data_IF_920531884393
#
_entry.id   IF_920531884393
#
_cell.length_a   1.000
_cell.length_b   1.000
_cell.length_c   1.000
_cell.angle_alpha   90.00
_cell.angle_beta   90.00
_cell.angle_gamma   90.00
#
_symmetry.space_group_name_H-M   'P 1'
#
loop_
_entity.id
_entity.type
_entity.pdbx_description
1 polymer ?
#
# COMPACT_ATOMS: atom_id res chain seq x y z
N UNK A 1 10.70 1.07 -59.61
CA UNK A 1 11.81 1.00 -58.78
C UNK A 1 11.28 -0.38 -57.37
N UNK A 2 11.28 -1.41 -58.05
CA UNK A 2 11.74 -2.68 -56.62
C UNK A 2 12.33 -3.89 -57.86
N UNK A 3 13.61 -4.35 -57.35
CA UNK A 3 14.00 -5.68 -58.00
C UNK A 3 15.10 -5.57 -56.49
N UNK A 4 13.96 -6.98 -55.89
CA UNK A 4 14.95 -7.62 -54.45
C UNK A 4 15.65 -8.75 -55.29
N UNK A 5 17.12 -8.62 -55.77
CA UNK A 5 17.93 -10.14 -55.46
C UNK A 5 18.64 -10.56 -54.35
N UNK A 6 17.95 -12.08 -54.39
CA UNK A 6 18.39 -13.44 -53.97
C UNK A 6 19.92 -13.22 -54.17
N UNK A 7 20.63 -14.10 -52.69
CA UNK A 7 21.71 -14.61 -53.04
C UNK A 7 21.83 -16.37 -52.13
N UNK A 8 21.19 -17.14 -53.16
CA UNK A 8 21.28 -18.37 -52.15
C UNK A 8 22.43 -19.24 -52.62
N UNK A 9 22.66 -20.37 -51.27
CA UNK A 9 23.67 -21.57 -51.19
C UNK A 9 23.35 -22.03 -49.77
N UNK A 10 23.18 -23.16 -49.95
CA UNK A 10 22.80 -24.95 -50.31
C UNK A 10 22.62 -25.98 -49.16
N UNK A 11 21.61 -26.69 -49.64
CA UNK A 11 21.98 -28.12 -49.43
C UNK A 11 22.79 -28.39 -48.79
N UNK A 12 22.73 -29.88 -48.04
CA UNK A 12 21.43 -31.13 -48.48
C UNK A 12 21.71 -31.88 -47.00
N UNK A 13 20.68 -32.91 -47.26
CA UNK A 13 19.76 -34.30 -46.68
C UNK A 13 20.75 -35.25 -45.76
N UNK A 14 20.26 -35.88 -44.91
CA UNK A 14 20.82 -37.40 -44.62
C UNK A 14 19.88 -38.27 -43.10
N UNK A 15 18.80 -38.44 -43.03
CA UNK A 15 18.73 -39.78 -42.20
C UNK A 15 18.38 -41.03 -42.98
N UNK A 16 18.96 -42.24 -42.10
CA UNK A 16 18.25 -43.47 -42.14
C UNK A 16 19.41 -44.42 -41.24
N UNK A 17 18.91 -45.44 -40.43
CA UNK A 17 19.01 -46.31 -39.65
C UNK A 17 19.46 -47.70 -39.89
N UNK A 18 20.40 -48.36 -39.34
CA UNK A 18 20.20 -49.95 -39.11
C UNK A 18 21.42 -50.41 -38.01
N UNK A 19 20.72 -50.80 -36.26
CA UNK A 19 20.68 -51.38 -35.86
C UNK A 19 21.53 -52.51 -35.78
N UNK A 20 22.00 -53.13 -34.45
CA UNK A 20 21.32 -54.01 -33.62
C UNK A 20 22.27 -54.92 -32.67
N UNK A 21 21.41 -54.80 -31.31
CA UNK A 21 22.32 -56.07 -29.92
C UNK A 21 21.47 -55.46 -28.70
N UNK A 22 20.85 -56.55 -28.05
CA UNK A 22 19.83 -56.87 -27.06
C UNK A 22 20.71 -56.94 -25.41
N UNK A 23 20.41 -56.57 -24.61
CA UNK A 23 19.62 -56.44 -23.47
C UNK A 23 20.68 -57.77 -21.97
N UNK A 24 20.23 -57.52 -20.59
CA UNK A 24 19.17 -57.47 -20.10
C UNK A 24 18.61 -56.84 -18.85
N UNK A 25 17.68 -56.90 -18.48
CA UNK A 25 16.43 -56.26 -17.67
C UNK A 25 17.46 -56.43 -16.27
N UNK A 26 16.67 -55.81 -15.61
CA UNK A 26 16.34 -55.82 -13.55
C UNK A 26 15.21 -54.90 -13.27
N UNK A 27 14.41 -55.42 -12.70
CA UNK A 27 13.03 -55.27 -12.41
C UNK A 27 13.56 -53.84 -11.40
N UNK A 28 12.14 -53.14 -11.20
CA UNK A 28 12.16 -52.66 -10.34
C UNK A 28 10.55 -51.72 -10.76
N UNK A 29 9.37 -51.91 -10.34
CA UNK A 29 8.63 -51.82 -10.22
C UNK A 29 8.39 -51.51 -8.97
N UNK A 30 8.36 -49.88 -8.60
CA UNK A 30 8.13 -49.34 -7.64
C UNK A 30 6.58 -48.68 -7.54
N UNK A 31 5.57 -48.92 -7.54
CA UNK A 31 4.19 -48.18 -7.14
C UNK A 31 4.12 -47.36 -5.48
N UNK A 32 4.28 -46.26 -5.54
CA UNK A 32 3.99 -45.19 -4.79
C UNK A 32 3.49 -44.45 -5.00
N UNK A 33 2.44 -43.86 -4.70
CA UNK A 33 1.43 -43.38 -3.86
C UNK A 33 1.97 -42.88 -3.19
N UNK A 34 2.51 -40.99 -3.60
CA UNK A 34 2.44 -39.99 -1.93
C UNK A 34 2.76 -38.44 -3.49
N UNK A 35 1.70 -38.08 -3.65
CA UNK A 35 1.71 -36.91 -4.32
C UNK A 35 1.94 -35.86 -2.84
N UNK A 36 3.07 -35.87 -3.17
CA UNK A 36 3.75 -34.29 -2.11
C UNK A 36 2.69 -33.26 -2.74
N UNK A 37 1.46 -32.94 -1.57
CA UNK A 37 1.04 -31.67 -2.12
C UNK A 37 2.05 -30.57 -1.98
N UNK A 38 2.88 -30.14 -3.01
CA UNK A 38 3.66 -28.78 -3.11
C UNK A 38 2.91 -27.60 -1.92
N UNK A 39 3.25 -27.71 -0.56
CA UNK A 39 2.86 -27.18 0.03
C UNK A 39 2.96 -25.56 -0.28
N UNK A 40 1.71 -25.06 -0.96
CA UNK A 40 1.49 -23.59 -1.49
C UNK A 40 2.68 -23.07 -0.87
N UNK A 41 3.73 -22.42 -1.21
CA UNK A 41 4.22 -21.71 -0.73
C UNK A 41 3.70 -19.97 -0.37
N UNK A 42 2.67 -20.32 0.59
CA UNK A 42 2.36 -18.61 0.86
C UNK A 42 3.23 -18.12 1.00
N UNK A 43 3.91 -16.61 0.41
CA UNK A 43 4.85 -15.50 0.55
C UNK A 43 4.68 -15.36 2.20
N UNK A 44 5.70 -15.23 3.10
CA UNK A 44 5.59 -14.60 3.91
C UNK A 44 5.36 -13.02 3.77
N UNK A 45 4.24 -12.77 4.25
CA UNK A 45 3.69 -11.12 4.46
C UNK A 45 4.73 -10.51 5.07
N UNK A 46 5.16 -9.68 4.32
CA UNK A 46 6.65 -8.68 4.55
C UNK A 46 5.54 -7.61 5.74
N UNK A 47 6.50 -7.23 6.75
CA UNK A 47 5.90 -6.58 8.19
C UNK A 47 5.12 -5.00 7.69
N UNK A 48 6.28 -5.09 6.53
CA UNK A 48 5.86 -3.46 5.99
C UNK A 48 4.06 -3.57 5.45
N UNK A 49 3.74 -4.68 4.39
CA UNK A 49 2.52 -4.12 4.11
C UNK A 49 1.53 -5.02 5.37
N UNK A 50 1.63 -5.08 6.06
CA UNK A 50 1.02 -4.81 7.77
C UNK A 50 0.99 -3.44 8.51
N UNK A 51 2.25 -2.61 8.44
CA UNK A 51 2.65 -1.11 8.67
C UNK A 51 1.70 -0.20 7.77
N UNK A 52 1.76 -1.27 6.21
CA UNK A 52 1.43 0.40 5.24
C UNK A 52 -0.31 0.05 5.72
N UNK A 53 -0.95 -1.09 5.26
CA UNK A 53 -1.97 -1.14 5.69
C UNK A 53 -2.94 -0.92 7.29
N UNK A 54 -2.44 -0.58 7.97
CA UNK A 54 -2.45 -0.29 9.17
C UNK A 54 -3.04 1.43 9.51
N UNK A 55 -1.45 2.08 8.55
CA UNK A 55 -1.51 3.11 8.20
C UNK A 55 -2.71 3.63 7.74
N UNK A 56 -3.36 3.31 6.60
CA UNK A 56 -4.64 3.52 5.60
C UNK A 56 -5.68 3.54 6.80
N UNK A 57 -5.94 2.44 7.69
CA UNK A 57 -6.91 2.59 8.47
C UNK A 57 -7.04 3.71 9.93
N UNK A 58 -5.66 3.30 10.30
CA UNK A 58 -5.35 4.78 11.28
C UNK A 58 -5.86 6.19 10.73
N UNK A 59 -5.17 6.68 9.55
CA UNK A 59 -5.51 7.85 8.77
C UNK A 59 -7.49 7.74 8.73
N UNK A 60 -7.86 6.87 8.33
CA UNK A 60 -9.10 6.94 7.72
C UNK A 60 -10.19 6.66 8.74
N UNK A 61 -9.47 6.76 10.41
CA UNK A 61 -10.21 6.97 11.74
C UNK A 61 -10.78 8.46 11.38
N UNK A 62 -9.81 9.15 10.82
CA UNK A 62 -10.33 10.48 11.19
C UNK A 62 -11.42 10.77 10.22
N UNK A 63 -12.07 10.02 9.37
CA UNK A 63 -12.89 10.71 8.44
C UNK A 63 -14.21 9.94 8.66
N UNK A 64 -14.41 9.19 10.04
CA UNK A 64 -15.89 8.49 9.96
C UNK A 64 -16.70 9.22 9.64
N UNK A 65 -17.27 10.07 9.75
CA UNK A 65 -18.46 11.14 9.33
C UNK A 65 -18.26 11.86 7.85
N UNK A 66 -17.79 10.71 7.27
CA UNK A 66 -17.68 11.11 5.97
C UNK A 66 -17.28 9.59 4.93
N UNK A 67 -17.14 8.41 6.03
CA UNK A 67 -16.76 6.98 5.18
C UNK A 67 -16.87 6.53 6.09
N UNK A 68 -17.77 5.21 5.52
CA UNK A 68 -17.92 4.04 6.52
C UNK A 68 -17.05 3.28 6.28
N UNK A 69 -16.64 2.67 7.53
CA UNK A 69 -15.22 1.73 7.60
C UNK A 69 -15.79 0.32 7.57
N UNK A 70 -15.45 -0.66 6.75
CA UNK A 70 -16.19 -2.10 6.51
C UNK A 70 -14.92 -2.89 7.04
N UNK A 71 -13.95 -3.41 6.83
CA UNK A 71 -12.94 -4.13 7.32
C UNK A 71 -11.28 -3.87 6.21
N UNK A 72 -10.77 -5.01 7.17
CA UNK A 72 -9.47 -5.13 6.25
C UNK A 72 -9.65 -6.18 5.54
N UNK A 73 -9.18 -6.61 4.14
CA UNK A 73 -9.25 -7.41 3.60
C UNK A 73 -7.83 -8.43 3.82
N UNK A 74 -7.78 -9.25 4.63
CA UNK A 74 -6.17 -9.87 4.52
C UNK A 74 -5.64 -11.29 3.58
N UNK A 75 -6.35 -11.15 2.39
CA UNK A 75 -6.32 -12.12 1.23
C UNK A 75 -5.05 -11.64 0.69
N UNK A 76 -4.17 -11.98 0.64
CA UNK A 76 -3.35 -11.37 -0.28
C UNK A 76 -3.76 -11.16 -1.92
N UNK A 77 -3.42 -10.17 -2.89
CA UNK A 77 -3.64 -9.59 -3.54
C UNK A 77 -3.63 -10.23 -5.32
N UNK A 78 -4.60 -11.05 -5.97
CA UNK A 78 -4.27 -11.79 -6.94
C UNK A 78 -3.52 -11.18 -7.74
N UNK A 79 -2.87 -11.99 -8.38
CA UNK A 79 -1.92 -11.92 -10.01
C UNK A 79 -1.12 -11.36 -9.56
N UNK A 80 0.22 -12.33 -8.60
CA UNK A 80 1.61 -11.48 -8.77
C UNK A 80 2.10 -10.40 -7.71
N UNK A 81 0.65 -9.72 -7.05
CA UNK A 81 1.21 -8.40 -5.98
C UNK A 81 1.48 -8.96 -4.68
N UNK A 82 2.46 -8.76 -4.17
CA UNK A 82 2.81 -8.84 -2.76
C UNK A 82 2.07 -8.27 -2.05
N UNK A 83 1.63 -8.19 -0.65
CA UNK A 83 0.29 -7.55 0.74
C UNK A 83 -0.89 -8.26 0.46
N UNK A 84 -1.75 -7.36 0.93
CA UNK A 84 -2.71 -7.68 2.09
C UNK A 84 -3.59 -6.42 0.89
N UNK A 85 -5.12 -7.26 0.50
CA UNK A 85 -6.17 -6.67 0.00
C UNK A 85 -6.63 -5.45 0.67
N UNK A 86 -6.57 -5.13 1.55
CA UNK A 86 -6.06 -3.78 1.83
C UNK A 86 -7.59 -3.55 2.83
N UNK A 87 -7.92 -1.89 3.22
CA UNK A 87 -8.56 -1.23 4.03
C UNK A 87 -9.91 -1.33 2.85
N UNK A 88 -11.33 -2.02 3.36
CA UNK A 88 -12.37 -1.38 2.39
C UNK A 88 -12.91 -0.38 3.45
N UNK A 89 -13.58 0.65 2.50
CA UNK A 89 -14.71 1.63 3.32
C UNK A 89 -15.72 2.04 2.20
N UNK A 90 -16.92 2.79 2.57
CA UNK A 90 -17.81 3.13 1.65
C UNK A 90 -17.70 4.80 1.70
N UNK A 91 -18.16 5.34 0.79
CA UNK A 91 -18.34 6.57 0.78
C UNK A 91 -19.54 6.86 0.94
N UNK A 92 -20.14 7.81 1.14
CA UNK A 92 -22.00 8.31 1.42
C UNK A 92 -21.98 8.73 0.09
N UNK A 93 -22.22 7.72 -0.75
CA UNK A 93 -22.87 8.70 -2.63
C UNK A 93 -23.89 9.72 -2.51
N UNK A 94 -24.19 9.92 -1.79
CA UNK A 94 -25.23 11.24 -1.48
C UNK A 94 -25.01 12.52 -1.19
N UNK A 95 -23.74 12.26 -0.58
CA UNK A 95 -22.70 13.52 -0.49
C UNK A 95 -22.06 13.94 -1.49
N UNK A 96 -22.17 15.37 -1.98
CA UNK A 96 -21.88 15.94 -2.94
C UNK A 96 -19.84 15.67 -2.83
N UNK A 97 -18.81 15.72 -4.00
CA UNK A 97 -17.75 15.39 -3.97
C UNK A 97 -17.58 16.81 -3.80
N UNK A 98 -16.89 17.07 -2.48
CA UNK A 98 -16.28 18.51 -2.44
C UNK A 98 -14.83 18.49 -2.06
N UNK A 99 -13.90 19.09 -2.17
CA UNK A 99 -12.59 19.13 -2.11
C UNK A 99 -11.92 18.82 -1.19
N UNK A 100 -12.44 19.09 -0.23
CA UNK A 100 -12.66 18.26 1.17
C UNK A 100 -12.60 16.63 1.19
N UNK A 101 -13.38 16.20 0.47
CA UNK A 101 -13.50 15.00 0.42
C UNK A 101 -12.08 13.88 -0.08
N UNK A 102 -11.86 14.46 -1.27
CA UNK A 102 -10.90 14.48 -2.00
C UNK A 102 -9.88 14.17 -1.23
N UNK A 103 -9.37 15.53 -0.23
CA UNK A 103 -8.14 15.52 0.49
C UNK A 103 -8.54 14.11 1.03
N UNK A 104 -9.48 13.97 1.89
CA UNK A 104 -9.26 13.23 2.74
C UNK A 104 -9.24 11.53 2.06
N UNK A 105 -9.23 11.33 0.85
CA UNK A 105 -8.98 9.83 0.10
C UNK A 105 -7.53 9.96 -0.30
N UNK A 106 -7.15 11.51 -0.69
CA UNK A 106 -5.28 11.14 -0.78
C UNK A 106 -4.71 11.45 0.72
N UNK A 107 -5.06 11.48 1.94
CA UNK A 107 -4.44 11.69 3.37
C UNK A 107 -4.44 10.01 3.57
N UNK A 108 -5.40 9.65 3.06
CA UNK A 108 -5.38 7.52 3.37
C UNK A 108 -4.83 7.00 2.15
N UNK A 109 -4.52 7.45 0.93
CA UNK A 109 -3.90 6.75 -0.48
C UNK A 109 -2.06 6.54 0.53
N UNK A 110 -1.57 8.23 0.26
CA UNK A 110 -0.55 8.92 0.95
C UNK A 110 0.18 8.38 2.59
N UNK A 111 -0.87 7.49 3.00
CA UNK A 111 -0.25 7.23 4.70
C UNK A 111 0.72 5.63 4.17
N UNK A 112 0.93 5.12 3.00
CA UNK A 112 1.57 3.60 2.86
C UNK A 112 2.94 4.60 2.96
N UNK A 113 3.07 5.10 2.29
CA UNK A 113 4.17 5.97 1.61
C UNK A 113 5.06 6.34 2.85
N UNK A 114 4.01 7.53 3.84
CA UNK A 114 5.03 7.65 5.18
C UNK A 114 4.92 6.39 6.05
N UNK A 115 3.88 5.54 6.19
CA UNK A 115 3.91 4.39 7.23
C UNK A 115 5.27 3.91 6.77
N UNK A 116 5.54 3.03 5.21
CA UNK A 116 6.57 2.66 4.89
C UNK A 116 8.12 3.29 5.12
N UNK A 117 8.02 4.71 4.70
CA UNK A 117 9.08 5.54 5.29
C UNK A 117 9.59 5.66 7.14
N UNK A 118 8.25 5.81 7.62
CA UNK A 118 9.14 5.67 8.94
C UNK A 118 9.26 4.14 9.43
N UNK A 119 8.49 3.47 8.88
CA UNK A 119 9.23 1.80 9.40
C UNK A 119 10.60 1.64 8.94
N UNK A 120 10.50 2.28 7.66
CA UNK A 120 12.59 2.15 7.37
C UNK A 120 13.44 2.77 7.87
N UNK A 121 12.98 3.90 8.54
CA UNK A 121 14.04 4.70 9.03
C UNK A 121 13.77 5.32 10.11
N UNK A 122 12.67 4.64 10.96
CA UNK A 122 12.59 5.60 12.43
C UNK A 122 11.60 6.54 12.23
N UNK A 123 10.87 6.96 13.61
CA UNK A 123 10.06 7.99 13.57
C UNK A 123 10.71 9.17 14.03
N UNK A 124 12.08 9.45 14.73
CA UNK A 124 12.73 10.01 14.88
C UNK A 124 13.74 11.00 13.82
N UNK A 125 14.02 9.64 12.84
CA UNK A 125 14.87 10.39 11.67
C UNK A 125 14.16 11.03 10.84
N UNK A 126 12.74 10.61 10.74
CA UNK A 126 12.12 11.30 9.68
C UNK A 126 11.35 12.89 10.30
N UNK A 127 11.62 12.82 11.60
CA UNK A 127 10.71 14.12 12.46
C UNK A 127 11.63 15.11 11.97
N UNK A 128 13.24 14.59 12.06
CA UNK A 128 14.37 15.98 11.94
C UNK A 128 14.07 16.22 10.24
N UNK A 129 14.63 14.88 9.42
CA UNK A 129 14.31 15.35 7.56
C UNK A 129 13.46 15.64 7.01
N UNK A 130 11.98 15.57 7.52
CA UNK A 130 11.36 15.80 6.88
C UNK A 130 10.94 17.50 6.48
N UNK A 131 11.52 18.16 6.86
CA UNK A 131 11.92 19.80 6.62
C UNK A 131 12.38 19.92 5.96
N UNK A 132 13.38 18.87 4.78
CA UNK A 132 14.67 18.87 3.83
C UNK A 132 13.46 18.68 2.63
N UNK A 133 12.11 18.20 2.71
CA UNK A 133 10.81 18.01 1.78
C UNK A 133 10.59 19.06 1.32
N UNK A 134 10.19 19.17 -0.16
CA UNK A 134 10.90 18.18 -1.20
C UNK A 134 12.19 18.11 -2.05
N UNK A 135 12.88 19.18 -1.20
CA UNK A 135 14.12 19.75 -1.78
C UNK A 135 15.16 18.03 -1.72
N UNK A 136 15.06 17.28 -1.09
CA UNK A 136 15.64 16.09 -1.07
C UNK A 136 14.53 15.14 -0.48
N UNK A 137 13.83 13.63 -1.47
CA UNK A 137 13.01 13.28 -1.16
C UNK A 137 13.45 11.69 -0.91
N UNK A 138 14.95 11.62 -0.91
CA UNK A 138 15.79 10.55 -0.47
C UNK A 138 15.24 9.46 0.42
N UNK A 139 14.95 9.86 1.75
CA UNK A 139 14.14 9.38 2.84
C UNK A 139 12.75 8.59 2.58
N UNK A 140 11.83 9.33 0.94
CA UNK A 140 10.41 8.64 1.08
C UNK A 140 10.09 7.00 0.31
N UNK A 141 10.47 6.02 1.06
CA UNK A 141 10.05 4.64 0.71
C UNK A 141 8.86 4.53 -0.14
N UNK A 142 8.87 4.51 -1.64
CA UNK A 142 7.89 4.16 -2.68
C UNK A 142 7.54 2.78 -3.17
N UNK A 143 8.73 2.20 -2.82
CA UNK A 143 8.69 0.60 -3.55
C UNK A 143 7.79 0.27 -1.82
N UNK A 144 6.93 -0.89 -3.34
CA UNK A 144 5.60 -1.75 -2.88
C UNK A 144 4.12 -0.80 -2.60
N UNK A 145 4.15 0.72 -2.49
CA UNK A 145 3.07 1.53 -2.54
C UNK A 145 3.20 2.48 -3.88
N UNK A 146 3.31 1.77 -4.99
CA UNK A 146 3.23 3.00 -6.04
C UNK A 146 1.75 3.09 -6.54
N UNK A 147 0.91 2.23 -6.31
CA UNK A 147 -0.55 2.36 -6.77
C UNK A 147 -0.81 2.98 -5.97
N UNK A 148 -1.14 3.19 -4.19
CA UNK A 148 -1.33 4.33 -3.53
C UNK A 148 -0.92 5.90 -4.05
N UNK A 149 0.54 5.44 -4.29
CA UNK A 149 0.66 7.14 -4.83
C UNK A 149 -0.05 7.39 -6.01
N UNK A 150 -0.23 6.54 -6.96
CA UNK A 150 -0.66 7.07 -7.87
C UNK A 150 -2.50 7.88 -7.94
N UNK A 151 -2.73 7.06 -7.02
CA UNK A 151 -4.26 6.94 -6.47
C UNK A 151 -3.99 8.54 -5.91
N UNK A 152 -3.57 8.72 -4.62
CA UNK A 152 -2.95 9.68 -3.89
C UNK A 152 -2.92 11.28 -5.02
N UNK A 153 -2.34 11.05 -6.03
CA UNK A 153 -2.05 11.62 -7.46
C UNK A 153 -3.06 12.28 -7.81
N UNK A 154 -4.15 11.73 -8.24
CA UNK A 154 -5.32 11.52 -8.82
C UNK A 154 -6.18 12.36 -8.19
N UNK A 155 -6.53 12.00 -6.23
CA UNK A 155 -7.40 12.46 -5.50
C UNK A 155 -7.28 13.71 -5.33
N UNK A 156 -5.87 14.51 -5.09
CA UNK A 156 -4.81 15.42 -5.07
C UNK A 156 -5.83 16.77 -6.37
N UNK A 157 -5.47 16.07 -7.43
CA UNK A 157 -5.68 16.97 -8.80
C UNK A 157 -7.03 17.67 -8.45
N UNK A 158 -8.21 17.25 -8.21
CA UNK A 158 -9.52 18.32 -8.07
C UNK A 158 -9.60 19.04 -6.84
N UNK A 159 -8.95 18.92 -5.65
CA UNK A 159 -8.46 19.97 -4.55
C UNK A 159 -7.18 21.17 -5.17
N UNK A 160 -6.43 20.61 -6.20
CA UNK A 160 -5.29 21.74 -6.33
C UNK A 160 -6.26 22.85 -7.29
N UNK A 161 -6.74 22.06 -8.37
CA UNK A 161 -7.44 22.83 -9.09
C UNK A 161 -9.03 23.94 -8.32
N UNK A 162 -9.41 23.27 -7.27
CA UNK A 162 -10.37 24.00 -6.64
C UNK A 162 -9.71 25.65 -6.06
N UNK A 163 -8.37 25.34 -5.20
CA UNK A 163 -8.03 26.17 -5.03
C UNK A 163 -6.83 27.35 -5.60
N UNK A 164 -7.17 26.48 -7.34
CA UNK A 164 -6.40 27.30 -7.76
C UNK A 164 -4.25 27.37 -7.24
N UNK A 165 -4.07 26.02 -7.33
CA UNK A 165 -2.65 25.37 -6.65
C UNK A 165 -2.08 24.97 -7.51
N UNK A 166 -0.55 24.91 -7.45
CA UNK A 166 0.00 24.30 -8.12
C UNK A 166 0.08 22.68 -8.24
N UNK A 167 -0.18 21.43 -8.70
CA UNK A 167 -0.54 20.30 -8.07
C UNK A 167 0.53 19.78 -7.42
N UNK A 168 2.01 20.09 -7.67
CA UNK A 168 3.02 19.90 -6.62
C UNK A 168 3.19 20.25 -5.29
N UNK A 169 2.75 21.51 -5.15
CA UNK A 169 2.84 22.07 -3.63
C UNK A 169 1.45 22.05 -2.58
N UNK A 170 0.29 21.24 -3.32
CA UNK A 170 -0.40 20.88 -2.47
C UNK A 170 -0.09 19.11 -2.19
N UNK A 171 0.66 18.56 -3.54
CA UNK A 171 1.07 17.17 -2.79
C UNK A 171 1.96 16.97 -1.92
N UNK A 172 2.61 18.14 -1.83
CA UNK A 172 4.09 18.19 -0.57
C UNK A 172 3.72 18.42 0.71
N UNK A 173 2.47 19.67 0.55
CA UNK A 173 1.93 19.73 1.50
C UNK A 173 0.86 18.79 2.43
N UNK A 174 -0.10 17.80 1.60
CA UNK A 174 -0.63 16.77 2.08
C UNK A 174 0.33 15.82 2.49
N UNK A 175 1.71 15.48 1.95
CA UNK A 175 2.43 14.43 2.26
C UNK A 175 3.22 15.43 3.58
N UNK A 176 3.45 16.21 3.98
CA UNK A 176 3.66 16.63 5.07
C UNK A 176 3.02 16.78 6.31
N UNK A 177 1.36 16.74 5.77
CA UNK A 177 0.70 16.83 6.76
C UNK A 177 0.37 15.03 7.46
N UNK A 178 0.34 14.34 6.52
CA UNK A 178 0.49 12.91 6.86
C UNK A 178 1.80 12.27 7.71
N UNK A 179 2.74 13.25 7.30
CA UNK A 179 3.71 12.51 8.28
C UNK A 179 3.75 13.60 9.44
N UNK A 180 3.10 15.03 9.60
CA UNK A 180 2.82 15.73 11.08
C UNK A 180 2.01 14.79 11.41
N UNK A 181 0.53 14.13 11.61
CA UNK A 181 -0.05 13.22 11.85
C UNK A 181 0.39 12.22 12.51
N UNK A 182 1.46 11.16 12.06
CA UNK A 182 2.11 9.67 12.30
C UNK A 182 3.18 10.41 13.10
N UNK A 183 3.96 12.00 13.21
CA UNK A 183 4.97 12.22 14.24
C UNK A 183 4.36 12.52 15.53
N UNK A 184 2.56 12.86 15.70
CA UNK A 184 1.81 12.72 17.10
C UNK A 184 2.27 11.59 17.63
N UNK A 185 1.69 12.26 19.32
CA UNK A 185 1.73 10.79 20.27
C UNK A 185 1.10 10.07 20.10
N UNK A 186 1.05 8.93 20.28
CA UNK A 186 0.03 7.63 19.94
C UNK A 186 -0.53 7.67 18.94
N UNK A 187 -0.30 7.96 17.43
CA UNK A 187 -0.50 7.86 15.98
C UNK A 187 0.37 6.51 15.74
N UNK A 188 1.85 6.84 16.12
CA UNK A 188 2.80 5.78 15.63
C UNK A 188 2.19 4.46 16.32
N UNK A 189 2.21 4.76 17.92
CA UNK A 189 1.80 3.63 18.29
C UNK A 189 0.15 2.73 18.11
N UNK A 190 -0.72 3.44 18.08
CA UNK A 190 -1.68 3.00 17.38
C UNK A 190 -1.70 1.89 15.76
N UNK A 191 -0.75 2.56 14.94
CA UNK A 191 -0.39 1.96 13.69
C UNK A 191 0.52 0.44 14.04
N UNK A 192 1.22 0.82 15.04
CA UNK A 192 2.05 -0.61 15.36
C UNK A 192 0.93 -1.55 16.03
N UNK A 193 0.26 -1.17 16.75
CA UNK A 193 -0.96 -2.30 17.47
C UNK A 193 -1.59 -2.44 16.16
N UNK A 194 -2.19 -1.52 15.39
CA UNK A 194 -3.29 -2.10 14.30
C UNK A 194 -3.00 -3.48 13.55
N UNK A 195 -0.92 -2.63 13.45
CA UNK A 195 -0.28 -3.65 12.48
C UNK A 195 0.01 -5.23 13.24
N UNK A 196 0.14 -5.25 14.42
CA UNK A 196 -0.16 -6.69 15.60
C UNK A 196 -1.37 -7.30 15.03
N UNK A 197 -2.22 -6.65 15.34
CA UNK A 197 -3.36 -7.11 15.48
C UNK A 197 -4.06 -7.82 14.07
N UNK A 198 -3.31 -6.87 13.00
CA UNK A 198 -3.37 -8.20 11.24
C UNK A 198 -2.46 -8.89 11.44
N UNK A 199 -1.37 -9.17 11.85
CA UNK A 199 -0.62 -9.79 11.79
C UNK A 199 -1.31 -11.27 12.62
N UNK A 200 -1.64 -11.10 13.79
CA UNK A 200 -2.62 -12.10 14.98
C UNK A 200 -3.63 -12.92 14.21
N UNK A 201 -4.23 -11.87 13.28
CA UNK A 201 -5.28 -12.57 12.36
C UNK A 201 -5.37 -12.96 11.39
N UNK A 202 -4.61 -12.51 10.63
CA UNK A 202 -3.75 -13.13 9.22
C UNK A 202 -4.70 -14.38 8.78
N UNK A 203 -4.66 -15.53 9.38
CA UNK A 203 -5.93 -16.32 9.17
C UNK A 203 -6.95 -16.10 8.81
N UNK A 204 -7.83 -15.02 9.11
CA UNK A 204 -9.36 -14.95 9.46
C UNK A 204 -10.04 -14.47 8.06
N UNK A 205 -9.09 -14.32 6.86
CA UNK A 205 -9.51 -13.12 5.34
C UNK A 205 -9.61 -12.54 5.54
N UNK A 206 -10.53 -12.10 6.65
CA UNK A 206 -11.52 -9.95 6.92
C UNK A 206 -11.03 -9.70 8.11
N UNK A 207 -10.77 -8.62 8.50
CA UNK A 207 -10.96 -8.06 9.85
C UNK A 207 -12.12 -6.87 10.04
N UNK A 208 -13.26 -7.09 10.68
CA UNK A 208 -14.06 -5.76 10.59
C UNK A 208 -13.80 -4.77 11.19
N UNK A 209 -14.06 -3.80 10.81
CA UNK A 209 -13.86 -2.35 11.81
C UNK A 209 -13.94 -2.23 12.92
N UNK A 210 -15.32 -2.77 13.38
CA UNK A 210 -15.93 -2.87 14.90
C UNK A 210 -14.82 -3.53 15.67
N UNK A 211 -14.64 -4.79 15.30
CA UNK A 211 -13.23 -5.61 15.89
C UNK A 211 -11.92 -4.70 16.09
N UNK A 212 -11.66 -3.96 15.04
CA UNK A 212 -10.12 -2.76 15.26
C UNK A 212 -10.74 -2.49 15.89
N UNK A 213 -11.48 -1.62 16.24
CA UNK A 213 -11.97 0.23 16.69
C UNK A 213 -12.24 -0.45 18.09
N UNK A 214 -12.98 -1.59 18.60
CA UNK A 214 -12.94 -2.05 20.07
C UNK A 214 -11.63 -2.32 20.06
N UNK A 215 -10.93 -3.71 19.61
CA UNK A 215 -9.32 -3.68 20.53
C UNK A 215 -8.51 -2.29 20.81
N UNK A 216 -8.37 -1.61 19.47
CA UNK A 216 -8.13 0.19 19.43
C UNK A 216 -8.41 0.88 20.99
N UNK A 217 -9.23 0.54 21.20
CA UNK A 217 -9.96 1.41 22.38
C UNK A 217 -9.79 1.07 23.39
N UNK A 218 -9.24 -0.24 23.62
CA UNK A 218 -8.86 -1.03 25.15
C UNK A 218 -7.38 -0.64 25.30
N UNK A 219 -6.73 -0.51 23.67
CA UNK A 219 -4.91 0.15 23.96
C UNK A 219 -4.96 0.90 24.87
N UNK A 220 -3.60 1.04 25.48
CA UNK A 220 -3.20 2.46 25.91
C UNK A 220 -2.70 3.70 24.95
N UNK A 221 -2.52 3.21 23.64
CA UNK A 221 -1.95 4.29 23.04
C UNK A 221 -3.63 5.27 22.85
N UNK A 222 -4.74 4.76 22.92
CA UNK A 222 -5.81 4.65 22.79
C UNK A 222 -6.36 6.45 22.80
N UNK A 223 -6.25 7.41 24.12
CA UNK A 223 -6.41 8.09 24.44
C UNK A 223 -5.72 9.03 24.17
N UNK A 224 -4.23 9.29 23.91
CA UNK A 224 -3.15 10.03 22.98
C UNK A 224 -3.74 10.14 21.46
N UNK A 225 -4.09 8.67 20.65
CA UNK A 225 -4.73 8.77 19.53
C UNK A 225 -5.81 9.48 19.36
N UNK A 226 -6.37 9.69 20.40
CA UNK A 226 -8.00 10.29 20.43
C UNK A 226 -7.77 11.69 20.41
N UNK A 227 -7.04 12.07 20.85
CA UNK A 227 -5.51 13.30 20.72
C UNK A 227 -5.87 14.35 19.70
N UNK A 228 -4.19 13.34 19.35
CA UNK A 228 -4.28 13.75 17.95
C UNK A 228 -4.71 13.73 17.12
N UNK A 229 -6.26 12.83 16.26
CA UNK A 229 -6.88 12.74 15.68
C UNK A 229 -7.91 14.27 16.06
N UNK A 230 -8.06 14.85 16.90
CA UNK A 230 -8.89 15.87 17.19
C UNK A 230 -8.05 17.17 16.28
N UNK A 231 -6.89 17.09 17.35
CA UNK A 231 -6.17 18.42 16.91
C UNK A 231 -5.61 18.39 15.18
N UNK A 232 -5.14 16.81 15.07
CA UNK A 232 -4.66 16.80 13.48
C UNK A 232 -5.92 17.50 12.59
N UNK A 233 -7.30 17.20 12.97
CA UNK A 233 -8.51 17.23 11.97
C UNK A 233 -8.64 19.32 11.89
N UNK A 234 -8.89 19.85 13.54
CA UNK A 234 -8.97 21.34 13.52
C UNK A 234 -7.16 22.12 13.01
N UNK A 235 -6.54 21.68 13.04
CA UNK A 235 -4.98 22.23 12.17
C UNK A 235 -5.51 21.96 10.62
N UNK A 236 -5.94 21.61 9.99
CA UNK A 236 -6.11 21.20 8.50
C UNK A 236 -7.70 21.81 8.44
N UNK A 237 -8.80 21.45 8.66
CA UNK A 237 -9.89 22.11 8.21
C UNK A 237 -10.26 23.04 9.10
N UNK A 238 -11.04 23.97 8.16
CA UNK A 238 -11.66 23.98 7.12
C UNK A 238 -10.79 24.19 5.62
N UNK A 239 -10.40 23.50 5.02
CA UNK A 239 -9.60 23.37 3.40
C UNK A 239 -9.89 24.71 3.17
N UNK A 240 -8.74 25.98 3.15
CA UNK A 240 -8.38 26.82 2.77
C UNK A 240 -6.96 26.90 1.66
N UNK A 241 -6.69 27.46 0.69
CA UNK A 241 -6.35 28.15 -0.42
C UNK A 241 -4.47 28.23 0.61
N UNK A 242 -4.67 29.18 1.90
CA UNK A 242 -3.79 29.60 2.61
C UNK A 242 -3.25 28.63 3.04
N UNK A 243 -3.86 27.49 3.91
CA UNK A 243 -3.12 26.48 4.42
C UNK A 243 -2.74 25.58 3.67
N UNK A 244 -3.16 25.37 2.50
CA UNK A 244 -2.58 24.21 1.24
C UNK A 244 -1.01 25.13 0.78
N UNK A 245 -1.13 25.87 0.70
CA UNK A 245 0.21 26.93 0.01
C UNK A 245 1.25 26.64 0.87
N UNK A 246 2.66 25.80 0.29
CA UNK A 246 3.46 26.03 0.44
C UNK A 246 4.39 27.06 0.96
N UNK A 247 4.56 27.75 2.19
CA UNK A 247 5.80 28.76 2.00
C UNK A 247 6.64 28.11 1.13
N UNK A 248 7.11 29.00 0.50
CA UNK A 248 8.67 29.01 -0.28
C UNK A 248 9.83 29.99 0.58
#
# INVERSE_FOLDING_TARGET
>A
MHSCKMLNLGCAFGIKHQQHQREPNYFNLQLSILSFQQAEHTPALDLRYLVTEAAHYVMALNFQEEFDLLYIDLNPNAEDKKGIAGLKFNRDAKKTMLPKIYDHLALIDISSVCAASIYKHGKEIIGMEKSNFPADAAMMVTEGCGEDYERFSKHLLPVSRYFLLRPLHTQWNTILKAFDFFLMDGVWDAVIFIAELISENKNMGIISHAHMLESLSESTCYPAFCTAREGFLLARYPLTKKSLEMNN
#
